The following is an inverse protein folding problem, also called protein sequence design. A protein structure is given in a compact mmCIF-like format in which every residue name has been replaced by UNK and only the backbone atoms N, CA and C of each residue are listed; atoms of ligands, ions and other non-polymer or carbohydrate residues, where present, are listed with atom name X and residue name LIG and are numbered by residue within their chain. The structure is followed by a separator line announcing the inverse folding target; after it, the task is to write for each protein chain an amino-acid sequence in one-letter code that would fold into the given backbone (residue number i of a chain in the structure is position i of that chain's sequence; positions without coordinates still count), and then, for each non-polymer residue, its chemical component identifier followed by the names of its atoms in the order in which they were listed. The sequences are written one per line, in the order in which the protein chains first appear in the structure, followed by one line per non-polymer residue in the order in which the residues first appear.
data_IF_993658242839
#
_entry.id   IF_993658242839
#
_cell.length_a   1.000
_cell.length_b   1.000
_cell.length_c   1.000
_cell.angle_alpha   90.00
_cell.angle_beta   90.00
_cell.angle_gamma   90.00
#
_symmetry.space_group_name_H-M   'P 1'
#
loop_
_entity.id
_entity.type
_entity.pdbx_description
1 polymer ?
#
# COMPACT_ATOMS: atom_id res chain seq x y z
N UNK A 1 15.31 25.52 1.12
CA UNK A 1 16.42 24.18 0.96
C UNK A 1 14.74 23.45 1.26
N UNK A 2 13.86 23.01 1.81
CA UNK A 2 12.76 22.04 1.61
C UNK A 2 11.96 22.29 0.54
N UNK A 3 11.43 23.41 -0.14
CA UNK A 3 10.75 23.83 -1.31
C UNK A 3 11.51 23.27 -2.06
N UNK A 4 12.71 23.75 -2.45
CA UNK A 4 13.31 23.13 -3.30
C UNK A 4 13.76 21.57 -3.92
N UNK A 5 14.21 20.75 -3.02
CA UNK A 5 13.34 18.96 -2.54
C UNK A 5 12.42 19.04 -2.90
N UNK A 6 10.91 19.23 -2.53
CA UNK A 6 10.20 19.66 -2.94
C UNK A 6 9.96 19.37 -4.66
N UNK A 7 9.94 20.52 -5.05
CA UNK A 7 10.32 20.55 -6.20
C UNK A 7 11.23 20.22 -7.64
N UNK A 8 12.20 19.29 -7.07
CA UNK A 8 12.63 18.59 -7.66
C UNK A 8 12.18 17.22 -7.59
N UNK A 9 11.80 16.60 -6.72
CA UNK A 9 11.42 15.51 -6.71
C UNK A 9 10.34 15.75 -7.19
N UNK A 10 9.00 16.23 -6.98
CA UNK A 10 8.07 16.46 -8.26
C UNK A 10 8.14 16.10 -9.64
N UNK A 11 9.19 17.23 -9.65
CA UNK A 11 9.35 17.02 -11.11
C UNK A 11 10.65 16.09 -11.49
N UNK A 12 10.77 15.60 -11.03
CA UNK A 12 11.67 14.13 -11.62
C UNK A 12 10.64 12.72 -11.53
N UNK A 13 9.70 12.93 -10.75
CA UNK A 13 8.83 12.13 -10.73
C UNK A 13 8.23 12.18 -11.91
N UNK A 14 7.51 13.26 -12.35
CA UNK A 14 6.69 14.01 -13.64
C UNK A 14 7.45 13.68 -14.79
N UNK A 15 8.78 13.82 -14.82
CA UNK A 15 9.51 13.65 -15.66
C UNK A 15 9.91 12.14 -16.23
N UNK A 16 10.56 11.32 -15.49
CA UNK A 16 10.21 9.90 -15.33
C UNK A 16 9.35 9.06 -15.74
N UNK A 17 8.13 9.36 -14.98
CA UNK A 17 6.44 8.97 -15.42
C UNK A 17 6.36 9.27 -16.93
N UNK A 18 7.05 10.41 -17.34
CA UNK A 18 6.18 10.33 -18.98
C UNK A 18 7.33 10.20 -19.54
N UNK A 19 8.78 9.69 -19.59
CA UNK A 19 9.41 9.34 -20.15
C UNK A 19 9.52 7.69 -20.17
N UNK A 20 8.96 7.12 -19.60
CA UNK A 20 8.24 5.77 -19.19
C UNK A 20 6.98 5.24 -19.86
N UNK A 21 6.18 6.24 -19.90
CA UNK A 21 4.81 6.15 -20.85
C UNK A 21 5.28 6.46 -22.10
N UNK A 22 6.57 7.01 -22.76
CA UNK A 22 6.44 7.43 -23.89
C UNK A 22 6.84 6.29 -24.20
N UNK A 23 8.19 5.59 -23.80
CA UNK A 23 8.52 4.25 -24.01
C UNK A 23 7.84 3.47 -24.52
N UNK A 24 7.05 3.22 -23.57
CA UNK A 24 5.98 2.13 -23.14
C UNK A 24 4.92 2.03 -24.48
N UNK A 25 4.92 3.22 -24.99
CA UNK A 25 3.82 3.67 -25.84
C UNK A 25 4.44 3.02 -27.58
N UNK A 26 5.54 2.83 -27.34
CA UNK A 26 6.62 3.21 -28.66
C UNK A 26 6.86 1.27 -28.62
N UNK A 27 6.93 0.71 -27.33
CA UNK A 27 7.23 -0.77 -27.42
C UNK A 27 5.87 -2.02 -27.46
N UNK A 28 5.49 -1.62 -26.00
CA UNK A 28 4.00 -2.10 -25.76
C UNK A 28 2.78 -1.75 -26.33
N UNK A 29 2.49 -1.39 -27.24
CA UNK A 29 1.06 -0.24 -27.35
C UNK A 29 -0.09 -0.53 -26.61
N UNK A 30 -0.24 -2.20 -26.61
CA UNK A 30 -1.71 -2.59 -25.83
C UNK A 30 -1.33 -2.13 -24.07
N UNK A 31 -0.26 -2.01 -23.41
CA UNK A 31 -0.40 -1.29 -21.69
C UNK A 31 0.12 -0.32 -21.57
N UNK A 32 -1.11 -0.17 -20.57
CA UNK A 32 -0.88 1.63 -19.67
C UNK A 32 0.84 1.26 -18.77
N UNK A 33 0.77 2.52 -18.53
CA UNK A 33 1.73 2.30 -17.32
C UNK A 33 1.82 1.78 -15.79
N UNK A 34 0.32 1.94 -15.50
CA UNK A 34 -0.12 1.55 -14.36
C UNK A 34 -0.68 -0.15 -14.52
N UNK A 35 -1.28 -0.54 -15.77
CA UNK A 35 -0.95 -2.26 -16.01
C UNK A 35 0.30 -2.86 -16.04
N UNK A 36 1.25 -2.12 -16.31
CA UNK A 36 2.52 -2.19 -16.31
C UNK A 36 3.66 -2.75 -14.60
N UNK A 37 2.75 -2.01 -13.55
CA UNK A 37 3.43 -2.13 -12.71
C UNK A 37 2.49 -3.09 -11.84
N UNK A 38 1.60 -3.27 -11.97
CA UNK A 38 0.27 -4.46 -11.84
C UNK A 38 1.31 -5.77 -12.03
N UNK A 39 2.15 -6.02 -13.39
CA UNK A 39 2.56 -6.94 -13.92
C UNK A 39 3.85 -7.47 -13.24
N UNK A 40 4.49 -6.22 -12.36
CA UNK A 40 5.88 -5.65 -11.48
C UNK A 40 5.46 -6.31 -10.33
N UNK A 41 4.30 -5.99 -10.01
CA UNK A 41 3.91 -5.78 -8.73
C UNK A 41 4.22 -7.67 -8.53
N UNK A 42 3.48 -8.57 -9.47
CA UNK A 42 3.00 -9.41 -9.14
C UNK A 42 4.64 -10.73 -9.36
N UNK A 43 5.25 -9.78 -10.46
CA UNK A 43 6.80 -10.52 -10.58
C UNK A 43 6.84 -12.01 -11.25
N UNK A 44 7.60 -12.61 -10.95
CA UNK A 44 8.37 -13.88 -11.54
C UNK A 44 7.19 -15.07 -10.54
N UNK A 45 6.94 -14.72 -9.08
CA UNK A 45 6.38 -15.73 -8.80
C UNK A 45 4.67 -15.44 -8.47
N UNK A 46 3.78 -16.68 -8.21
CA UNK A 46 2.52 -16.82 -8.62
C UNK A 46 2.25 -16.17 -7.16
N UNK A 47 1.33 -15.08 -6.66
CA UNK A 47 0.64 -14.11 -5.91
C UNK A 47 -0.87 -14.09 -5.58
N UNK A 48 -1.49 -14.27 -4.64
CA UNK A 48 -2.77 -14.07 -4.38
C UNK A 48 -3.59 -12.88 -4.36
N UNK A 49 -4.69 -12.57 -4.55
CA UNK A 49 -5.08 -11.45 -5.06
C UNK A 49 -5.47 -10.51 -3.83
N UNK A 50 -4.95 -10.70 -2.55
CA UNK A 50 -5.20 -10.28 -1.31
C UNK A 50 -3.49 -9.43 -1.33
N UNK A 51 -2.80 -10.25 -1.34
CA UNK A 51 -1.43 -9.97 -1.84
C UNK A 51 -1.22 -8.87 -2.34
N UNK A 52 -1.74 -8.92 -3.41
CA UNK A 52 -1.31 -8.22 -4.82
C UNK A 52 -2.36 -6.96 -4.13
N UNK A 53 -3.37 -6.82 -4.02
CA UNK A 53 -4.15 -5.55 -3.81
C UNK A 53 -3.46 -5.08 -2.45
N UNK A 54 -2.72 -5.63 -1.34
CA UNK A 54 -1.98 -4.88 -0.07
C UNK A 54 -0.41 -4.33 -0.47
N UNK A 55 0.04 -5.35 -1.66
CA UNK A 55 1.38 -4.84 -2.32
C UNK A 55 0.99 -3.39 -3.27
N UNK A 56 0.11 -3.55 -3.81
CA UNK A 56 -0.32 -2.27 -4.59
C UNK A 56 -0.91 -0.95 -4.07
N UNK A 57 -1.43 -1.43 -2.15
CA UNK A 57 -2.11 0.15 -1.62
C UNK A 57 -3.62 0.26 -2.76
N UNK A 58 -4.21 -1.05 -2.85
CA UNK A 58 -5.79 -0.75 -3.93
C UNK A 58 -6.77 -1.42 -2.81
N UNK A 59 -8.14 -1.12 -3.62
CA UNK A 59 -8.50 -2.31 -3.02
C UNK A 59 -8.83 -3.78 -3.80
N UNK A 60 -9.91 -4.89 -3.03
CA UNK A 60 -9.79 -6.06 -3.61
C UNK A 60 -10.44 -6.07 -5.59
N UNK A 61 -11.65 -4.86 -4.86
CA UNK A 61 -12.40 -4.68 -6.40
C UNK A 61 -11.47 -4.33 -7.69
N UNK A 62 -10.39 -2.73 -6.97
CA UNK A 62 -9.66 -2.07 -8.05
C UNK A 62 -8.74 -3.54 -8.84
N UNK A 63 -7.84 -4.36 -7.53
CA UNK A 63 -7.12 -5.21 -7.88
C UNK A 63 -8.09 -6.40 -8.73
N UNK A 64 -9.12 -6.73 -8.99
CA UNK A 64 -9.67 -7.76 -9.66
C UNK A 64 -10.33 -7.25 -10.79
N UNK A 65 -10.48 -5.87 -11.00
CA UNK A 65 -10.81 -5.46 -12.55
C UNK A 65 -9.33 -5.23 -13.15
N UNK A 66 -8.28 -4.98 -12.62
CA UNK A 66 -7.49 -4.35 -13.66
C UNK A 66 -6.48 -5.94 -13.75
N UNK A 67 -6.60 -6.81 -13.04
CA UNK A 67 -6.20 -8.44 -13.69
C UNK A 67 -7.25 -8.75 -14.64
N UNK A 68 -8.25 -9.15 -14.35
CA UNK A 68 -9.07 -9.61 -15.63
C UNK A 68 -8.94 -8.47 -17.00
N UNK A 69 -8.42 -7.43 -17.02
CA UNK A 69 -7.85 -6.64 -17.90
C UNK A 69 -7.03 -7.21 -18.43
N UNK A 70 -5.70 -7.37 -17.83
CA UNK A 70 -4.72 -8.25 -17.98
C UNK A 70 -4.71 -9.29 -18.09
N UNK A 71 -5.94 -10.54 -17.90
CA UNK A 71 -5.74 -11.59 -18.19
C UNK A 71 -6.80 -11.81 -19.89
N UNK A 72 -7.52 -10.73 -19.67
CA UNK A 72 -8.25 -10.70 -21.40
C UNK A 72 -6.49 -10.32 -22.19
N UNK A 73 -5.89 -9.53 -21.71
CA UNK A 73 -5.08 -8.91 -22.75
C UNK A 73 -3.82 -9.91 -22.89
N UNK A 74 -3.93 -11.53 -22.31
CA UNK A 74 -3.20 -12.57 -22.04
C UNK A 74 -0.87 -11.90 -21.80
N UNK A 75 -1.47 -11.03 -20.15
CA UNK A 75 -0.73 -10.65 -19.63
C UNK A 75 -0.36 -11.77 -18.44
N UNK A 76 -1.52 -12.33 -17.92
CA UNK A 76 -1.93 -12.94 -16.70
C UNK A 76 -2.78 -14.02 -16.76
N UNK A 77 -2.10 -15.00 -16.18
CA UNK A 77 -3.53 -16.02 -15.87
C UNK A 77 -3.89 -16.78 -14.49
N UNK A 78 -4.77 -16.76 -14.35
CA UNK A 78 -5.21 -17.16 -12.82
C UNK A 78 -5.34 -18.67 -12.70
N UNK A 79 -5.27 -19.29 -11.57
CA UNK A 79 -5.22 -20.19 -11.37
C UNK A 79 -6.18 -20.22 -9.41
N UNK A 80 -6.77 -21.52 -9.20
CA UNK A 80 -7.13 -21.65 -7.83
C UNK A 80 -6.68 -22.41 -6.98
N UNK A 81 -6.90 -22.32 -5.62
CA UNK A 81 -5.63 -23.14 -4.99
C UNK A 81 -6.20 -24.64 -5.37
N UNK A 82 -5.46 -25.41 -4.90
CA UNK A 82 -6.95 -27.08 -4.93
C UNK A 82 -6.81 -27.59 -3.35
N UNK A 83 -6.55 -26.95 -2.23
CA UNK A 83 -6.47 -26.93 -0.95
C UNK A 83 -7.68 -26.41 -0.42
N UNK A 84 -7.72 -24.62 -0.96
CA UNK A 84 -9.04 -23.39 -0.86
C UNK A 84 -9.42 -22.91 -1.73
N UNK A 85 -10.36 -23.25 -2.02
CA UNK A 85 -11.05 -22.82 -3.68
C UNK A 85 -11.14 -21.34 -3.21
N UNK A 86 -11.66 -20.38 -2.29
CA UNK A 86 -11.37 -19.05 -2.15
C UNK A 86 -10.14 -18.46 -2.20
N UNK A 87 -8.89 -19.27 -2.44
CA UNK A 87 -7.73 -18.54 -2.58
C UNK A 87 -7.82 -18.67 -4.16
N UNK A 88 -7.57 -17.33 -4.95
CA UNK A 88 -7.34 -17.23 -6.50
C UNK A 88 -6.13 -16.47 -6.43
N UNK A 89 -4.62 -17.60 -6.91
CA UNK A 89 -3.75 -16.66 -7.66
C UNK A 89 -3.60 -16.47 -8.76
N UNK A 90 -2.77 -15.78 -9.11
CA UNK A 90 -2.53 -15.01 -10.40
C UNK A 90 -0.73 -15.46 -10.59
N UNK A 91 -0.46 -15.06 -11.89
CA UNK A 91 0.77 -15.32 -12.36
C UNK A 91 0.90 -14.52 -14.02
N UNK A 92 2.49 -14.22 -14.58
CA UNK A 92 2.46 -14.08 -15.41
C UNK A 92 2.34 -15.03 -16.58
N UNK A 93 2.19 -14.82 -17.47
CA UNK A 93 2.37 -15.55 -18.81
C UNK A 93 3.64 -15.27 -19.26
N UNK A 94 4.01 -15.98 -20.43
CA UNK A 94 5.29 -15.81 -21.51
C UNK A 94 5.14 -14.27 -21.49
N UNK A 95 4.32 -14.06 -22.03
CA UNK A 95 3.69 -12.46 -22.65
C UNK A 95 3.92 -11.61 -21.48
N UNK A 96 3.55 -12.00 -20.33
CA UNK A 96 3.61 -11.01 -18.63
C UNK A 96 5.32 -10.93 -18.48
N UNK A 97 5.84 -12.24 -18.45
CA UNK A 97 7.63 -12.38 -18.32
C UNK A 97 8.50 -11.14 -19.06
N UNK A 98 7.50 -11.04 -20.43
CA UNK A 98 8.58 -10.36 -21.94
C UNK A 98 8.52 -8.66 -21.37
N UNK A 99 7.00 -8.63 -20.80
CA UNK A 99 6.95 -7.36 -20.75
C UNK A 99 7.64 -6.74 -19.30
N UNK A 100 7.72 -7.44 -18.11
CA UNK A 100 8.41 -8.05 -16.95
C UNK A 100 9.66 -7.33 -17.16
N UNK A 101 10.39 -7.92 -18.12
CA UNK A 101 11.80 -7.75 -18.22
C UNK A 101 11.83 -6.54 -18.88
N UNK A 102 10.99 -6.47 -19.90
CA UNK A 102 11.25 -5.28 -20.97
C UNK A 102 11.15 -3.75 -19.81
N UNK A 103 10.16 -3.65 -18.75
CA UNK A 103 10.41 -2.89 -17.97
C UNK A 103 11.49 -2.57 -16.83
N UNK A 104 11.96 -3.61 -16.49
CA UNK A 104 13.31 -4.06 -15.98
C UNK A 104 14.64 -3.09 -16.52
N UNK A 105 14.48 -3.49 -17.36
CA UNK A 105 15.47 -3.56 -18.65
C UNK A 105 15.67 -1.81 -19.02
N UNK A 106 14.34 -0.98 -19.03
CA UNK A 106 14.16 0.27 -19.27
C UNK A 106 14.46 0.83 -17.73
N UNK A 107 14.50 0.71 -16.84
CA UNK A 107 14.49 1.48 -15.34
C UNK A 107 16.26 1.42 -15.38
N UNK A 108 16.75 0.19 -15.95
CA UNK A 108 18.16 0.13 -15.99
C UNK A 108 18.94 0.94 -16.64
N UNK A 109 18.26 0.63 -18.22
CA UNK A 109 19.17 1.67 -18.79
C UNK A 109 18.80 3.00 -19.00
N UNK A 110 17.70 3.71 -18.33
CA UNK A 110 17.44 5.12 -18.48
C UNK A 110 18.56 5.46 -16.69
N UNK A 111 18.10 4.85 -15.47
CA UNK A 111 19.12 4.91 -14.64
C UNK A 111 20.50 5.10 -14.42
N UNK A 112 21.04 4.25 -15.57
CA UNK A 112 22.49 4.44 -15.95
C UNK A 112 22.91 5.74 -16.93
N UNK A 113 22.05 5.71 -17.80
CA UNK A 113 22.05 6.57 -18.81
C UNK A 113 21.96 8.59 -18.07
N UNK A 114 21.31 8.82 -16.89
CA UNK A 114 21.03 9.87 -16.25
C UNK A 114 22.48 10.31 -14.60
N UNK A 115 22.93 9.12 -15.01
CA UNK A 115 23.42 9.18 -13.99
C UNK A 115 25.36 9.12 -14.37
N UNK A 116 25.59 9.23 -15.84
CA UNK A 116 26.58 8.72 -16.13
C UNK A 116 27.47 9.66 -16.02
N UNK A 117 27.38 10.90 -16.10
CA UNK A 117 28.25 12.20 -16.02
C UNK A 117 28.83 12.06 -14.23
N UNK A 118 27.78 11.32 -13.49
CA UNK A 118 28.04 11.49 -12.02
C UNK A 118 29.17 10.65 -11.35
N UNK A 119 30.10 11.43 -10.84
CA UNK A 119 31.18 10.28 -10.13
C UNK A 119 30.47 9.37 -9.11
N UNK A 120 31.19 8.17 -9.30
CA UNK A 120 30.38 7.14 -8.50
C UNK A 120 30.11 7.26 -6.37
N UNK A 121 31.24 7.79 -6.07
CA UNK A 121 30.78 8.62 -4.58
C UNK A 121 30.27 9.26 -4.51
N UNK A 122 29.37 10.17 -5.58
CA UNK A 122 28.81 11.22 -4.85
C UNK A 122 26.70 10.39 -5.13
N UNK A 123 27.29 9.27 -6.08
CA UNK A 123 25.77 8.62 -6.22
C UNK A 123 25.72 6.93 -5.09
N UNK A 124 26.88 6.96 -4.63
CA UNK A 124 26.87 6.38 -3.35
C UNK A 124 26.17 6.80 -2.20
N UNK A 125 26.44 8.80 -2.42
CA UNK A 125 26.31 9.06 -0.83
C UNK A 125 24.68 9.66 -1.13
N UNK A 126 24.15 9.99 -2.38
CA UNK A 126 23.03 9.70 -3.29
C UNK A 126 22.21 8.71 -2.42
N UNK A 127 22.41 7.54 -2.68
CA UNK A 127 22.06 6.46 -2.13
C UNK A 127 21.50 6.17 -0.49
N UNK A 128 22.59 6.80 0.09
CA UNK A 128 22.79 6.78 1.17
C UNK A 128 21.75 7.68 2.10
N UNK A 129 21.45 8.90 1.93
CA UNK A 129 20.68 9.97 1.97
C UNK A 129 19.51 9.28 1.79
N UNK A 130 18.83 8.81 0.42
CA UNK A 130 17.97 8.65 -0.07
C UNK A 130 17.14 7.26 0.39
N UNK A 131 17.87 6.25 0.71
CA UNK A 131 18.09 5.05 1.45
C UNK A 131 17.17 5.68 3.34
N UNK A 132 18.01 6.89 3.81
CA UNK A 132 17.62 7.29 5.37
C UNK A 132 16.19 7.74 4.77
N UNK A 133 16.16 8.75 3.86
CA UNK A 133 14.61 9.39 3.51
C UNK A 133 13.51 8.43 3.61
N UNK A 134 13.73 7.23 2.69
CA UNK A 134 12.80 6.21 3.05
C UNK A 134 12.38 5.41 4.37
N UNK A 135 13.86 5.50 5.04
CA UNK A 135 13.70 4.64 6.28
C UNK A 135 12.71 6.04 7.44
N UNK A 136 12.53 7.22 6.99
CA UNK A 136 12.09 8.24 8.24
C UNK A 136 10.79 8.20 7.21
N UNK A 137 10.74 8.02 5.87
CA UNK A 137 8.91 8.33 5.16
C UNK A 137 8.35 7.03 5.77
N UNK A 138 8.94 6.04 5.62
CA UNK A 138 8.17 4.96 6.47
C UNK A 138 7.68 4.71 7.96
N UNK A 139 8.42 5.51 8.73
CA UNK A 139 7.99 5.90 9.82
C UNK A 139 6.77 6.90 10.02
N UNK A 140 6.94 8.06 9.21
CA UNK A 140 6.14 8.63 9.01
C UNK A 140 4.32 8.33 8.39
N UNK A 141 4.85 7.32 7.61
CA UNK A 141 3.44 6.37 6.73
C UNK A 141 3.20 5.78 7.78
N UNK A 142 3.50 4.67 8.77
CA UNK A 142 3.27 4.02 10.37
C UNK A 142 2.45 4.80 11.25
N UNK A 143 3.17 6.16 11.27
CA UNK A 143 2.55 6.84 12.12
C UNK A 143 1.05 7.33 11.60
N UNK A 144 1.12 8.09 10.32
CA UNK A 144 -0.82 8.26 9.98
C UNK A 144 -1.28 7.15 9.40
N UNK A 145 -0.85 6.16 8.90
CA UNK A 145 -1.54 4.59 8.56
C UNK A 145 -2.19 4.14 9.78
N UNK A 146 -3.87 4.06 9.34
CA UNK A 146 -4.72 3.92 10.41
C UNK A 146 -4.73 2.07 10.57
N UNK A 147 -4.05 1.78 11.86
CA UNK A 147 -4.31 0.22 11.99
C UNK A 147 -5.44 -0.19 12.97
N UNK A 148 -5.17 -1.36 13.06
CA UNK A 148 -6.66 -1.71 14.32
C UNK A 148 -5.99 -1.15 15.26
N UNK A 149 -6.96 -0.60 16.77
CA UNK A 149 -6.74 -0.03 17.88
C UNK A 149 -6.17 -1.43 18.67
N UNK A 150 -6.54 -2.79 18.52
CA UNK A 150 -5.66 -3.97 19.31
C UNK A 150 -4.19 -3.75 18.83
N UNK A 151 -3.47 -3.32 18.05
CA UNK A 151 -2.25 -2.68 17.76
C UNK A 151 -1.96 -1.79 18.71
N UNK A 152 -2.35 -1.07 19.28
CA UNK A 152 -1.88 -0.16 20.03
C UNK A 152 -2.23 -0.58 21.70
N UNK A 153 -1.10 -0.30 22.84
CA UNK A 153 -1.22 -0.46 23.63
C UNK A 153 -1.70 0.56 25.13
N UNK A 154 -1.57 -0.09 26.41
CA UNK A 154 -2.05 0.88 27.41
C UNK A 154 -1.34 2.20 27.79
N UNK A 155 -2.33 3.00 27.86
CA UNK A 155 -2.14 4.82 27.68
C UNK A 155 -2.19 5.51 26.06
N UNK A 156 -2.11 4.70 25.34
CA UNK A 156 -1.86 5.07 23.96
C UNK A 156 -3.48 6.07 23.35
N UNK A 157 -3.20 7.51 22.99
CA UNK A 157 -4.07 8.23 22.67
C UNK A 157 -4.03 7.94 21.45
N UNK A 158 -5.22 7.71 20.78
CA UNK A 158 -5.34 7.52 19.36
C UNK A 158 -6.92 8.10 18.89
N UNK A 159 -6.84 8.35 17.75
CA UNK A 159 -7.90 9.09 17.21
C UNK A 159 -8.86 7.95 15.99
N UNK A 160 -9.84 7.50 15.94
CA UNK A 160 -10.79 6.72 14.77
C UNK A 160 -10.79 7.32 13.36
N UNK A 161 -10.02 6.96 12.75
CA UNK A 161 -10.21 7.19 10.97
C UNK A 161 -11.36 6.04 10.62
N UNK A 162 -11.20 4.65 10.55
CA UNK A 162 -12.28 4.30 9.99
C UNK A 162 -13.18 3.34 11.04
N UNK A 163 -14.03 2.95 10.46
CA UNK A 163 -14.45 1.53 11.12
C UNK A 163 -14.93 0.77 9.97
N UNK A 164 -14.23 -0.69 9.89
CA UNK A 164 -14.30 -1.72 8.91
C UNK A 164 -15.61 -2.36 9.78
N UNK A 165 -16.02 -3.00 8.72
CA UNK A 165 -16.60 -4.50 8.90
C UNK A 165 -18.46 -4.10 8.16
N UNK A 166 -19.41 -5.21 8.78
CA UNK A 166 -20.59 -4.90 8.26
C UNK A 166 -21.29 -3.69 8.70
N UNK A 167 -22.51 -3.40 7.60
CA UNK A 167 -23.47 -2.48 8.41
C UNK A 167 -23.82 -2.51 10.10
N UNK A 168 -24.64 -3.75 10.32
CA UNK A 168 -24.38 -4.37 11.78
C UNK A 168 -23.35 -3.59 12.59
N UNK A 169 -22.07 -4.25 12.85
CA UNK A 169 -21.17 -3.64 13.41
C UNK A 169 -20.78 -2.14 13.58
N UNK A 170 -20.65 -1.54 12.25
CA UNK A 170 -20.90 -0.16 12.32
C UNK A 170 -21.91 0.81 12.98
N UNK A 171 -23.11 -0.35 13.06
CA UNK A 171 -24.06 0.92 13.64
C UNK A 171 -24.32 0.11 14.82
N UNK A 172 -23.73 -1.44 15.51
CA UNK A 172 -23.61 -1.23 16.94
C UNK A 172 -22.11 -0.25 17.55
N UNK A 173 -21.09 -0.05 16.80
CA UNK A 173 -20.32 0.74 17.33
C UNK A 173 -20.74 2.33 17.26
N UNK A 174 -21.32 2.62 16.63
CA UNK A 174 -22.14 4.17 16.68
C UNK A 174 -22.63 4.19 17.81
N UNK A 175 -23.68 3.13 18.48
CA UNK A 175 -24.79 3.40 19.79
C UNK A 175 -23.60 3.38 20.84
N UNK A 176 -22.50 2.39 20.52
CA UNK A 176 -21.68 2.26 21.43
C UNK A 176 -20.88 3.66 21.90
N UNK A 177 -21.39 4.82 20.89
CA UNK A 177 -20.64 6.29 21.07
C UNK A 177 -18.87 5.92 20.27
N UNK A 178 -18.19 4.78 19.66
CA UNK A 178 -17.33 4.59 18.96
C UNK A 178 -17.54 5.83 17.64
N UNK A 179 -17.66 6.92 17.08
CA UNK A 179 -17.62 7.21 15.40
C UNK A 179 -16.43 7.69 15.28
N UNK A 180 -16.18 8.08 13.70
CA UNK A 180 -14.82 8.60 13.63
C UNK A 180 -14.47 9.90 13.77
N UNK A 181 -12.93 9.95 14.09
CA UNK A 181 -12.55 11.67 14.56
C UNK A 181 -12.79 10.97 16.28
N UNK A 182 -13.42 10.01 16.81
CA UNK A 182 -13.84 10.08 18.17
C UNK A 182 -12.16 10.10 18.80
N UNK A 183 -11.92 10.76 19.90
CA UNK A 183 -10.56 10.26 20.54
C UNK A 183 -10.66 9.15 21.72
N UNK A 184 -9.86 8.53 21.69
CA UNK A 184 -9.77 6.93 22.31
C UNK A 184 -8.29 7.20 23.01
N UNK A 185 -8.42 7.19 24.60
CA UNK A 185 -7.30 6.19 25.33
C UNK A 185 -7.96 4.74 26.10
N UNK A 186 -6.45 4.18 25.44
CA UNK A 186 -6.48 2.61 25.89
C UNK A 186 -6.53 2.07 27.25
N UNK A 187 -7.12 1.67 28.08
CA UNK A 187 -6.96 1.47 29.50
C UNK A 187 -6.22 0.43 29.93
N UNK A 188 -6.85 -0.75 28.99
CA UNK A 188 -6.59 -2.31 28.75
C UNK A 188 -6.94 -2.75 27.93
N UNK A 189 -6.29 -4.05 27.24
CA UNK A 189 -6.41 -4.81 26.54
C UNK A 189 -6.07 -6.03 26.85
N UNK A 190 -7.16 -7.15 26.81
CA UNK A 190 -6.44 -9.02 27.26
C UNK A 190 -7.46 -9.53 26.42
N UNK A 191 -7.31 -10.60 26.64
CA UNK A 191 -7.77 -11.77 25.62
C UNK A 191 -9.34 -11.56 24.74
N UNK A 192 -10.35 -11.20 25.54
CA UNK A 192 -11.70 -11.05 25.51
C UNK A 192 -12.26 -9.58 25.20
N UNK A 193 -11.54 -8.85 25.88
CA UNK A 193 -11.92 -7.37 26.24
C UNK A 193 -11.03 -6.03 26.28
N UNK A 194 -11.29 -5.27 25.34
CA UNK A 194 -10.66 -3.63 25.50
C UNK A 194 -11.29 -3.01 26.03
N UNK A 195 -10.75 -2.41 27.23
CA UNK A 195 -11.25 -1.05 28.32
C UNK A 195 -10.30 0.09 27.75
N UNK A 196 -11.52 0.98 27.15
CA UNK A 196 -10.86 2.43 26.95
C UNK A 196 -12.10 3.62 27.31
N UNK A 197 -11.06 4.70 27.58
CA UNK A 197 -12.22 5.99 27.83
C UNK A 197 -12.40 6.54 25.87
N UNK A 198 -13.88 6.92 25.59
CA UNK A 198 -14.18 7.17 24.21
C UNK A 198 -14.85 8.93 24.32
N UNK A 199 -13.93 10.06 23.92
CA UNK A 199 -14.41 11.02 24.14
C UNK A 199 -15.07 11.20 25.36
N UNK A 200 -14.43 10.91 26.54
CA UNK A 200 -14.29 11.44 28.12
C UNK A 200 -15.11 10.25 28.82
N UNK A 201 -16.09 9.07 27.91
CA UNK A 201 -16.76 8.02 28.55
C UNK A 201 -15.64 6.66 28.29
N UNK A 202 -16.05 6.03 29.63
CA UNK A 202 -15.73 4.45 29.56
C UNK A 202 -16.86 3.72 28.86
N UNK A 203 -15.82 2.88 28.26
CA UNK A 203 -16.40 2.21 27.20
C UNK A 203 -15.55 0.32 27.66
N UNK A 204 -16.28 -0.66 27.03
CA UNK A 204 -15.70 -1.92 27.16
C UNK A 204 -16.31 -2.69 25.87
N UNK A 205 -15.58 -3.33 25.53
CA UNK A 205 -15.96 -3.97 23.62
C UNK A 205 -15.47 -5.40 24.21
N UNK A 206 -16.07 -5.85 23.08
CA UNK A 206 -15.01 -7.35 22.96
C UNK A 206 -14.07 -7.21 21.87
N UNK A 207 -12.99 -7.92 21.49
CA UNK A 207 -11.91 -7.97 20.88
C UNK A 207 -12.25 -7.73 19.50
N UNK A 208 -13.61 -8.75 19.20
CA UNK A 208 -13.84 -9.10 17.96
C UNK A 208 -14.26 -7.98 17.50
N UNK A 209 -15.04 -7.37 18.03
CA UNK A 209 -15.77 -6.21 17.49
C UNK A 209 -14.92 -4.85 17.42
N UNK A 210 -13.38 -4.54 18.23
CA UNK A 210 -12.89 -3.60 18.13
C UNK A 210 -12.16 -3.53 17.26
N UNK A 211 -11.51 -4.68 16.43
CA UNK A 211 -10.58 -5.36 15.42
C UNK A 211 -11.27 -4.77 14.59
N UNK A 212 -12.34 -4.11 14.51
CA UNK A 212 -12.71 -3.63 13.27
C UNK A 212 -12.33 -1.77 13.57
N UNK A 213 -12.60 -1.15 14.89
CA UNK A 213 -12.02 0.14 14.81
C UNK A 213 -10.49 0.70 14.65
N UNK A 214 -10.20 1.15 13.28
CA UNK A 214 -8.73 1.72 12.75
C UNK A 214 -9.07 3.29 13.47
N UNK A 215 -7.91 3.06 13.89
CA UNK A 215 -7.32 4.21 14.35
C UNK A 215 -5.87 4.81 14.14
N UNK A 216 -5.51 5.77 14.38
CA UNK A 216 -4.18 6.26 14.05
C UNK A 216 -4.04 7.41 15.53
N UNK A 217 -2.59 7.27 16.01
CA UNK A 217 -1.82 7.86 16.86
C UNK A 217 -2.36 9.57 16.94
N UNK A 218 -2.93 10.19 17.51
CA UNK A 218 -3.10 11.23 17.57
C UNK A 218 -1.87 12.31 17.65
N UNK A 219 -0.94 12.42 16.31
CA UNK A 219 -0.09 13.50 15.99
C UNK A 219 -0.79 14.78 16.65
N UNK A 220 -0.26 15.57 17.72
CA UNK A 220 0.05 16.85 18.06
C UNK A 220 0.30 17.74 17.12
#
# INVERSE_FOLDING_TARGET
MYEKIENLLDNFYKTYYKIEEINLNQVIKCLTTSELHIIEAIGENEITMNELSDKLGITMGTASVAVNKLTEKQFLERSRSNTDRRKVFVKLTQKGEVALNYHGNFHSTILEKITEDIPKEKLDTFVEVLETIMRNLNKVKKDIQPESILNFEKGDLVQVSSIKGSTAIRKYLNEKGVVIKSLIKILNIDKYLINMIVDGDEKVLNVEDAENIMVRKNAL
#
